data_IF_765091443712
#
_entry.id   IF_765091443712
#
_cell.length_a   1.000
_cell.length_b   1.000
_cell.length_c   1.000
_cell.angle_alpha   90.00
_cell.angle_beta   90.00
_cell.angle_gamma   90.00
#
_symmetry.space_group_name_H-M   'P 1'
#
loop_
_entity.id
_entity.type
_entity.pdbx_description
1 polymer ?
#
# COMPACT_ATOMS: atom_id res chain seq x y z
N UNK A 1 -72.30 39.78 -26.54
CA UNK A 1 -72.06 39.18 -25.18
C UNK A 1 -71.24 38.02 -24.97
N UNK A 2 -69.95 38.16 -24.28
CA UNK A 2 -69.61 39.35 -23.37
C UNK A 2 -70.36 39.32 -22.01
N UNK A 3 -69.55 38.88 -21.36
CA UNK A 3 -69.00 39.01 -19.90
C UNK A 3 -70.35 39.61 -18.79
N UNK A 4 -69.73 38.48 -17.28
CA UNK A 4 -69.56 39.35 -15.98
C UNK A 4 -71.30 39.78 -15.45
N UNK A 5 -71.22 39.65 -13.91
CA UNK A 5 -70.12 39.51 -13.30
C UNK A 5 -70.53 38.86 -11.79
N UNK A 6 -69.49 37.85 -11.13
CA UNK A 6 -69.64 38.37 -9.38
C UNK A 6 -69.87 37.40 -8.94
N UNK A 7 -69.53 37.22 -7.44
CA UNK A 7 -69.07 37.73 -6.60
C UNK A 7 -67.64 37.64 -6.04
N UNK A 8 -66.92 38.64 -5.48
CA UNK A 8 -65.89 38.46 -3.84
C UNK A 8 -65.98 39.63 -3.08
N UNK A 9 -65.23 39.96 -1.79
CA UNK A 9 -63.86 39.76 -1.43
C UNK A 9 -64.18 38.86 0.25
N UNK A 10 -63.68 39.10 0.90
CA UNK A 10 -62.07 39.70 1.28
C UNK A 10 -61.33 39.06 1.06
N UNK A 11 -60.13 39.36 1.82
CA UNK A 11 -59.17 40.76 1.73
C UNK A 11 -58.28 41.04 2.53
N UNK A 12 -57.05 41.36 2.84
CA UNK A 12 -55.76 41.89 3.71
C UNK A 12 -55.31 40.75 4.51
N UNK A 13 -54.39 40.23 4.70
CA UNK A 13 -52.48 40.96 4.13
C UNK A 13 -51.42 40.51 4.66
N UNK A 14 -50.47 40.46 3.58
CA UNK A 14 -49.08 39.90 4.30
C UNK A 14 -47.95 40.93 4.25
N UNK A 15 -48.33 41.06 6.16
CA UNK A 15 -46.66 41.96 6.58
C UNK A 15 -47.28 41.41 8.34
N UNK A 16 -46.16 41.09 9.37
CA UNK A 16 -44.62 41.69 8.90
C UNK A 16 -43.79 40.63 10.41
N UNK A 17 -42.66 40.66 10.43
CA UNK A 17 -41.85 40.51 11.58
C UNK A 17 -41.97 39.11 12.78
N UNK A 18 -40.64 38.12 12.48
CA UNK A 18 -40.89 37.00 13.72
C UNK A 18 -39.09 36.62 13.65
N UNK A 19 -38.25 37.07 13.85
CA UNK A 19 -36.61 36.22 14.11
C UNK A 19 -37.23 35.24 15.26
N UNK A 20 -36.28 34.17 14.79
CA UNK A 20 -35.22 33.53 15.72
C UNK A 20 -34.86 32.40 15.13
N UNK A 21 -33.28 31.80 14.71
CA UNK A 21 -32.55 30.86 15.21
C UNK A 21 -32.22 31.18 16.86
N UNK A 22 -31.72 30.60 17.77
CA UNK A 22 -31.04 29.00 16.99
C UNK A 22 -31.42 27.38 17.78
N UNK A 23 -31.00 26.83 17.98
CA UNK A 23 -30.41 25.17 18.62
C UNK A 23 -31.13 23.99 18.95
N UNK A 24 -30.46 22.67 19.15
CA UNK A 24 -30.69 21.58 19.27
C UNK A 24 -31.93 20.89 18.83
N UNK A 25 -31.93 19.48 18.58
CA UNK A 25 -30.57 18.68 19.05
C UNK A 25 -31.12 17.57 19.75
N UNK A 26 -31.42 16.33 18.72
CA UNK A 26 -31.40 15.02 19.01
C UNK A 26 -31.68 13.97 17.74
N UNK A 27 -31.29 12.66 17.26
CA UNK A 27 -30.27 12.22 17.83
C UNK A 27 -30.51 10.50 17.21
N UNK A 28 -29.30 9.86 17.27
CA UNK A 28 -28.65 8.53 17.38
C UNK A 28 -29.16 7.70 16.54
N UNK A 29 -28.52 7.50 15.13
CA UNK A 29 -28.56 6.05 14.61
C UNK A 29 -26.93 5.66 14.01
N UNK A 30 -25.98 5.58 15.21
CA UNK A 30 -24.74 4.92 14.80
C UNK A 30 -24.58 3.74 14.15
N UNK A 31 -24.58 3.15 13.23
CA UNK A 31 -24.48 1.89 12.42
C UNK A 31 -22.92 2.05 12.20
N UNK A 32 -22.46 1.33 13.14
CA UNK A 32 -20.58 0.71 12.59
C UNK A 32 -20.73 0.36 11.53
N UNK A 33 -21.05 0.78 10.52
CA UNK A 33 -20.73 0.09 9.09
C UNK A 33 -18.86 0.06 9.24
N UNK A 34 -19.10 -1.66 9.01
CA UNK A 34 -17.79 -2.02 8.54
C UNK A 34 -17.46 -1.23 7.24
N UNK A 35 -16.01 -0.46 7.14
CA UNK A 35 -15.35 0.14 5.86
C UNK A 35 -14.08 -0.70 5.76
N UNK A 36 -13.74 -2.02 5.06
CA UNK A 36 -12.92 -2.27 5.05
C UNK A 36 -12.21 -2.03 3.53
N UNK A 37 -12.14 -0.23 3.78
CA UNK A 37 -10.96 0.75 3.12
C UNK A 37 -10.53 1.64 3.84
N UNK A 38 -10.37 1.60 4.71
CA UNK A 38 -9.47 2.56 5.57
C UNK A 38 -8.47 1.91 5.80
N UNK A 39 -6.94 2.08 5.29
CA UNK A 39 -6.80 3.61 5.22
C UNK A 39 -6.18 3.98 3.85
N UNK A 40 -6.14 4.95 3.07
CA UNK A 40 -5.83 5.65 2.20
C UNK A 40 -4.65 6.62 3.32
N UNK A 41 -3.26 6.23 3.09
CA UNK A 41 -1.90 6.76 4.02
C UNK A 41 -1.67 5.57 5.30
N UNK A 42 -1.54 4.62 5.23
CA UNK A 42 -0.72 3.99 5.92
C UNK A 42 0.88 4.51 6.34
N UNK A 43 1.24 4.89 7.26
CA UNK A 43 2.55 5.14 8.17
C UNK A 43 3.77 4.61 6.87
N UNK A 44 4.73 4.69 6.61
CA UNK A 44 5.72 4.43 6.21
C UNK A 44 6.37 2.73 6.62
N UNK A 45 5.87 2.53 7.55
CA UNK A 45 6.38 1.56 9.08
C UNK A 45 5.21 0.55 8.03
N UNK A 46 3.79 1.14 7.87
CA UNK A 46 2.83 0.30 7.57
C UNK A 46 2.91 -0.81 6.24
N UNK A 47 4.39 -0.31 5.42
CA UNK A 47 4.37 -0.61 3.87
C UNK A 47 4.56 -2.37 3.54
N UNK A 48 4.09 -2.91 2.81
CA UNK A 48 5.18 -4.32 2.65
C UNK A 48 6.82 -4.32 2.31
N UNK A 49 6.95 -3.58 2.11
CA UNK A 49 8.37 -3.41 2.27
C UNK A 49 9.22 -3.62 3.63
N UNK A 50 8.57 -2.75 4.50
CA UNK A 50 8.67 -2.59 5.73
C UNK A 50 8.25 -4.55 6.38
N UNK A 51 7.17 -4.68 6.33
CA UNK A 51 7.12 -5.82 7.02
C UNK A 51 8.21 -6.87 6.34
N UNK A 52 8.20 -6.43 5.04
CA UNK A 52 9.43 -8.09 4.54
C UNK A 52 10.55 -8.10 5.67
N UNK A 53 11.26 -6.89 5.96
CA UNK A 53 12.31 -6.42 6.96
C UNK A 53 12.12 -7.00 7.96
N UNK A 54 10.74 -7.09 8.57
CA UNK A 54 10.37 -7.07 9.79
C UNK A 54 10.45 -8.68 10.29
N UNK A 55 10.07 -9.29 9.14
CA UNK A 55 10.03 -11.07 8.74
C UNK A 55 11.53 -11.20 8.99
N UNK A 56 12.33 -10.47 7.90
CA UNK A 56 13.89 -10.92 7.67
C UNK A 56 14.59 -10.57 9.07
N UNK A 57 14.52 -9.68 10.19
CA UNK A 57 14.64 -9.88 11.25
C UNK A 57 14.62 -10.70 12.20
N UNK A 58 13.10 -11.21 12.23
CA UNK A 58 12.47 -11.79 13.48
C UNK A 58 12.88 -13.65 12.89
N UNK A 59 12.11 -13.76 12.10
CA UNK A 59 11.66 -14.97 11.20
C UNK A 59 12.99 -15.24 9.50
N UNK A 60 13.90 -15.14 9.59
CA UNK A 60 14.43 -14.65 8.46
C UNK A 60 13.95 -16.26 7.32
N UNK A 61 14.06 -17.42 7.97
CA UNK A 61 14.02 -18.96 7.63
C UNK A 61 12.32 -18.84 6.74
N UNK A 62 11.81 -18.23 7.40
CA UNK A 62 10.38 -17.89 5.95
C UNK A 62 10.48 -17.36 5.27
N UNK A 63 10.89 -16.31 5.28
CA UNK A 63 11.38 -14.96 3.99
C UNK A 63 12.32 -15.16 3.04
N UNK A 64 13.96 -15.77 3.67
CA UNK A 64 14.97 -16.05 2.89
C UNK A 64 14.93 -16.31 1.33
N UNK A 65 13.94 -16.89 0.79
CA UNK A 65 14.23 -17.88 -0.37
C UNK A 65 13.14 -16.39 -1.43
N UNK A 66 13.14 -15.31 -1.07
CA UNK A 66 12.11 -14.39 -1.75
C UNK A 66 13.10 -12.98 -1.62
N UNK A 67 13.70 -12.99 -0.72
CA UNK A 67 14.49 -12.07 -0.44
C UNK A 67 15.67 -11.61 -1.55
N UNK A 68 15.86 -9.93 -2.25
CA UNK A 68 16.36 -9.59 -3.19
C UNK A 68 16.59 -7.94 -3.04
N UNK A 69 17.52 -7.85 -3.60
CA UNK A 69 17.87 -6.40 -3.49
C UNK A 69 16.57 -5.52 -4.43
N UNK A 70 15.89 -6.39 -5.70
CA UNK A 70 15.18 -5.33 -6.43
C UNK A 70 13.43 -5.35 -5.67
N UNK A 71 13.48 -5.49 -4.11
CA UNK A 71 12.25 -5.71 -3.77
C UNK A 71 12.35 -4.12 -3.38
N UNK A 72 13.12 -3.58 -2.79
CA UNK A 72 13.52 -2.13 -2.03
C UNK A 72 13.91 -1.82 -2.68
N UNK A 73 13.14 -0.01 -3.13
CA UNK A 73 12.99 0.98 -3.83
C UNK A 73 13.69 1.82 -2.68
N UNK A 74 13.53 2.28 -1.69
CA UNK A 74 13.65 2.99 -0.61
C UNK A 74 15.19 2.87 -0.27
N UNK A 75 16.37 3.68 -0.38
CA UNK A 75 17.41 3.33 -0.12
C UNK A 75 18.09 3.30 1.21
N UNK A 76 17.11 3.35 1.94
CA UNK A 76 16.84 3.48 3.76
C UNK A 76 16.84 1.74 3.93
N UNK A 77 16.06 1.06 3.13
CA UNK A 77 15.39 0.03 3.07
C UNK A 77 16.23 -1.30 2.77
N UNK A 78 17.12 -0.41 1.50
CA UNK A 78 18.28 -1.81 0.61
C UNK A 78 19.38 -1.22 1.72
N UNK A 79 19.82 -0.64 1.73
CA UNK A 79 20.72 -0.62 3.14
C UNK A 79 20.52 -1.36 4.28
N UNK A 80 19.52 -1.02 4.68
CA UNK A 80 19.02 -2.13 5.91
C UNK A 80 19.18 -3.63 5.47
N UNK A 81 18.30 -4.04 4.03
CA UNK A 81 18.78 -5.39 3.73
C UNK A 81 20.17 -5.67 3.64
N UNK A 82 20.76 -5.16 3.04
CA UNK A 82 22.32 -5.20 2.93
C UNK A 82 23.21 -5.57 3.99
N UNK A 83 22.95 -4.52 5.10
CA UNK A 83 23.76 -4.96 6.17
C UNK A 83 23.13 -6.15 7.02
N UNK A 84 21.76 -6.86 7.25
CA UNK A 84 21.36 -8.08 7.62
C UNK A 84 21.95 -9.20 6.54
N UNK A 85 21.63 -8.83 5.12
CA UNK A 85 22.42 -10.50 4.81
C UNK A 85 24.34 -9.98 4.91
N UNK A 86 24.76 -9.14 5.29
CA UNK A 86 26.62 -8.48 5.41
C UNK A 86 26.82 -9.01 6.77
N UNK A 87 25.92 -9.09 8.02
CA UNK A 87 25.82 -9.60 9.39
C UNK A 87 25.53 -10.88 9.67
N UNK A 88 26.18 -11.95 10.61
CA UNK A 88 25.55 -12.98 11.20
C UNK A 88 24.16 -12.78 12.41
N UNK A 89 24.20 -11.71 12.75
CA UNK A 89 23.33 -11.63 14.27
C UNK A 89 22.61 -9.71 13.47
N UNK A 90 21.10 -9.41 14.67
CA UNK A 90 20.84 -8.35 14.64
C UNK A 90 21.50 -7.31 15.52
N UNK A 91 22.14 -7.72 15.86
CA UNK A 91 23.11 -7.40 16.83
C UNK A 91 24.41 -6.49 16.55
N UNK A 92 25.04 -7.51 15.82
CA UNK A 92 26.29 -6.80 14.65
C UNK A 92 25.95 -5.94 13.85
N UNK A 93 24.63 -6.63 12.89
CA UNK A 93 23.76 -5.54 12.17
C UNK A 93 23.65 -4.06 12.46
N UNK A 94 22.98 -3.99 13.34
CA UNK A 94 23.13 -2.42 14.41
C UNK A 94 24.41 -1.85 14.77
N UNK A 95 25.35 -2.56 15.13
CA UNK A 95 26.59 -2.12 15.57
C UNK A 95 27.58 -1.38 14.32
N UNK A 96 27.63 -2.02 13.33
CA UNK A 96 27.71 -2.02 11.46
C UNK A 96 27.25 -0.69 10.88
N UNK A 97 26.51 -0.39 10.89
CA UNK A 97 25.32 0.46 10.35
C UNK A 97 25.70 1.78 10.57
N UNK A 98 25.55 2.66 9.95
CA UNK A 98 24.91 3.80 10.00
C UNK A 98 23.58 4.38 10.57
N UNK A 99 23.83 5.38 11.51
CA UNK A 99 22.96 5.64 12.90
C UNK A 99 21.81 5.35 12.85
N UNK A 100 20.95 5.78 11.17
CA UNK A 100 19.28 5.87 10.83
C UNK A 100 19.08 4.22 10.88
N UNK A 101 19.43 3.58 9.87
CA UNK A 101 19.96 2.32 9.67
C UNK A 101 20.24 1.41 11.01
N UNK A 102 20.64 1.93 11.84
CA UNK A 102 20.93 1.04 13.43
C UNK A 102 19.43 1.29 13.91
N UNK A 103 18.88 2.71 14.06
CA UNK A 103 17.58 3.05 14.67
C UNK A 103 16.52 2.08 14.11
N UNK A 104 16.40 2.40 13.02
CA UNK A 104 15.38 1.42 11.92
C UNK A 104 15.76 -0.10 12.54
N UNK A 105 16.87 -0.85 12.18
CA UNK A 105 17.26 -2.02 12.45
C UNK A 105 16.84 -2.86 14.22
N UNK A 106 16.89 -1.61 14.79
CA UNK A 106 16.93 -1.24 16.84
C UNK A 106 14.85 -1.88 16.68
N UNK A 107 14.67 -1.05 15.87
CA UNK A 107 12.92 -1.05 15.64
C UNK A 107 12.23 -1.86 15.63
N UNK A 108 12.74 -2.82 14.25
CA UNK A 108 12.41 -3.96 13.83
C UNK A 108 12.30 -5.35 14.60
N UNK A 109 13.59 -4.99 15.09
CA UNK A 109 13.60 -6.12 16.34
C UNK A 109 12.88 -6.34 17.60
N UNK A 110 12.25 -5.17 17.86
CA UNK A 110 11.34 -5.46 18.81
C UNK A 110 9.23 -5.61 18.54
N UNK A 111 9.47 -4.79 17.12
CA UNK A 111 8.18 -5.48 16.56
C UNK A 111 7.68 -6.94 16.32
N UNK A 112 6.45 -7.29 16.25
CA UNK A 112 6.47 -8.53 15.99
C UNK A 112 5.69 -8.89 14.53
N UNK A 113 6.23 -9.23 14.02
CA UNK A 113 5.88 -9.95 12.29
C UNK A 113 4.33 -10.52 12.21
N UNK A 114 3.45 -9.75 11.50
CA UNK A 114 2.42 -10.67 10.96
C UNK A 114 2.41 -12.16 10.84
N UNK A 115 1.23 -12.85 11.46
CA UNK A 115 1.53 -14.54 11.00
C UNK A 115 1.85 -15.06 9.82
N UNK A 116 1.27 -14.46 8.65
CA UNK A 116 1.35 -14.80 7.44
C UNK A 116 2.57 -14.59 6.63
N UNK A 117 3.74 -15.01 6.58
CA UNK A 117 4.93 -14.41 6.17
C UNK A 117 5.13 -14.22 4.44
N UNK A 118 3.63 -15.27 3.72
CA UNK A 118 4.04 -14.94 1.98
C UNK A 118 2.72 -13.60 2.19
N UNK A 119 2.16 -13.55 3.08
CA UNK A 119 1.27 -12.39 2.23
C UNK A 119 1.85 -10.72 1.87
N UNK A 120 2.77 -10.26 2.58
CA UNK A 120 3.64 -9.07 2.61
C UNK A 120 4.90 -9.24 1.37
N UNK A 121 5.24 -10.77 1.54
CA UNK A 121 6.15 -10.47 0.29
C UNK A 121 5.49 -11.00 -0.95
N UNK A 122 4.43 -11.59 -0.90
CA UNK A 122 3.48 -11.54 -2.49
C UNK A 122 2.66 -9.88 -2.71
N UNK A 123 2.57 -9.19 -1.93
CA UNK A 123 2.07 -8.25 -2.26
C UNK A 123 3.25 -6.89 -2.01
N UNK A 124 4.87 -7.22 -1.90
CA UNK A 124 6.06 -6.17 -1.91
C UNK A 124 6.19 -6.83 -3.64
N UNK A 125 6.24 -8.05 -4.04
CA UNK A 125 6.88 -8.95 -5.16
C UNK A 125 5.55 -8.36 -6.42
N UNK A 126 4.41 -7.84 -5.89
CA UNK A 126 3.36 -7.20 -6.68
C UNK A 126 3.88 -5.66 -6.77
N UNK A 127 4.60 -5.51 -5.82
CA UNK A 127 4.86 -3.88 -5.85
C UNK A 127 5.91 -3.51 -6.75
N UNK A 128 6.71 -4.59 -6.60
CA UNK A 128 8.23 -4.19 -7.97
C UNK A 128 7.62 -4.73 -8.77
N UNK A 129 6.59 -5.52 -9.21
CA UNK A 129 6.41 -5.76 -10.58
C UNK A 129 5.80 -4.76 -11.08
N UNK A 130 4.83 -4.36 -11.18
CA UNK A 130 4.19 -3.29 -11.07
C UNK A 130 4.62 -1.70 -11.12
N UNK A 131 6.14 -1.64 -10.38
CA UNK A 131 7.05 -0.60 -10.80
C UNK A 131 8.15 -1.05 -12.33
N UNK A 132 8.30 -2.58 -12.21
CA UNK A 132 9.16 -2.63 -13.21
C UNK A 132 8.28 -2.57 -14.99
N UNK A 133 6.83 -2.67 -14.63
CA UNK A 133 6.04 -2.95 -15.38
C UNK A 133 5.50 -1.08 -15.92
N UNK A 134 5.67 -0.29 -14.97
CA UNK A 134 5.33 1.26 -15.46
C UNK A 134 6.62 1.93 -15.75
N UNK A 135 8.35 1.03 -15.89
CA UNK A 135 9.19 1.38 -16.14
C UNK A 135 9.43 0.85 -17.62
N UNK A 136 9.14 -0.30 -17.60
CA UNK A 136 8.96 -1.02 -19.43
C UNK A 136 8.48 0.11 -20.09
N UNK A 137 7.05 0.34 -19.60
CA UNK A 137 5.78 1.01 -20.72
C UNK A 137 6.49 2.44 -21.10
N UNK A 138 7.45 2.86 -20.03
CA UNK A 138 8.18 4.45 -20.10
C UNK A 138 9.46 4.25 -20.92
N UNK A 139 10.14 2.80 -21.35
CA UNK A 139 11.16 2.64 -22.43
C UNK A 139 10.85 3.51 -24.18
N UNK A 140 12.05 3.45 -24.53
CA UNK A 140 11.73 4.47 -25.81
C UNK A 140 11.59 2.86 -26.49
N UNK A 141 12.12 1.63 -26.29
CA UNK A 141 12.53 0.19 -27.23
C UNK A 141 11.58 -0.88 -26.54
N UNK A 142 10.10 -0.51 -25.57
CA UNK A 142 9.89 -0.78 -24.92
C UNK A 142 9.23 -2.12 -25.96
N UNK A 143 9.15 -3.40 -25.52
CA UNK A 143 8.62 -4.92 -26.00
C UNK A 143 7.56 -5.10 -25.38
N UNK A 144 6.18 -5.21 -26.19
CA UNK A 144 5.19 -5.65 -26.31
C UNK A 144 4.67 -7.20 -25.77
N UNK A 145 5.46 -8.02 -26.23
CA UNK A 145 5.68 -9.36 -25.19
C UNK A 145 6.14 -9.33 -23.89
N UNK A 146 7.29 -8.77 -23.88
CA UNK A 146 8.16 -8.34 -22.17
C UNK A 146 7.13 -7.90 -21.48
N UNK A 147 6.07 -6.54 -21.85
CA UNK A 147 5.35 -6.03 -20.93
C UNK A 147 3.75 -7.06 -20.97
N UNK A 148 3.20 -7.82 -22.14
CA UNK A 148 2.51 -8.78 -21.75
C UNK A 148 3.00 -9.58 -20.75
N UNK A 149 3.32 -10.27 -21.11
CA UNK A 149 4.45 -11.22 -19.54
C UNK A 149 4.49 -10.98 -17.97
N UNK A 150 4.98 -9.51 -18.24
CA UNK A 150 5.01 -8.78 -16.84
C UNK A 150 3.54 -8.30 -16.55
N UNK A 151 2.55 -7.96 -17.24
CA UNK A 151 1.29 -7.66 -16.92
C UNK A 151 0.71 -8.94 -16.23
N UNK A 152 0.71 -10.36 -17.05
CA UNK A 152 0.31 -11.60 -17.05
C UNK A 152 1.10 -12.04 -15.58
N UNK A 153 2.16 -11.84 -15.08
CA UNK A 153 3.04 -12.34 -13.56
C UNK A 153 2.42 -11.42 -13.35
N UNK A 154 2.54 -10.23 -12.65
CA UNK A 154 1.76 -9.34 -11.65
C UNK A 154 -0.26 -9.39 -11.67
N UNK A 155 -0.61 -10.04 -12.71
CA UNK A 155 -2.18 -10.01 -12.50
C UNK A 155 -2.34 -11.56 -11.69
N UNK A 156 -1.34 -11.95 -11.76
CA UNK A 156 -1.32 -14.01 -10.85
C UNK A 156 -1.27 -13.43 -9.42
N UNK A 157 -0.18 -13.26 -9.16
CA UNK A 157 0.22 -12.81 -7.94
C UNK A 157 -0.84 -13.26 -7.04
N UNK A 158 -1.13 -14.03 -5.90
CA UNK A 158 -2.13 -14.15 -4.83
C UNK A 158 -1.78 -15.33 -4.31
N UNK A 159 -2.36 -15.66 -2.88
CA UNK A 159 -2.00 -16.41 -1.68
C UNK A 159 -2.43 -18.10 -2.88
N UNK A 160 -1.75 -18.61 -3.78
CA UNK A 160 -2.42 -19.63 -4.46
C UNK A 160 -0.98 -19.98 -5.21
N UNK A 161 -0.72 -21.48 -5.21
CA UNK A 161 0.47 -22.33 -6.03
C UNK A 161 0.86 -21.47 -7.36
N UNK A 162 -0.23 -20.79 -8.29
CA UNK A 162 0.22 -20.90 -9.63
C UNK A 162 0.82 -19.51 -9.18
N UNK A 163 -0.28 -18.55 -8.53
CA UNK A 163 0.27 -17.03 -7.59
C UNK A 163 1.40 -16.82 -7.09
N UNK A 164 1.92 -17.76 -6.33
CA UNK A 164 3.74 -18.01 -5.56
C UNK A 164 4.32 -18.20 -6.66
N UNK A 165 4.13 -19.50 -7.87
CA UNK A 165 4.59 -19.47 -9.06
C UNK A 165 5.17 -18.33 -9.29
N UNK A 166 3.94 -17.50 -10.19
CA UNK A 166 4.00 -16.26 -10.76
C UNK A 166 5.08 -15.48 -10.09
N UNK A 167 5.18 -15.18 -8.78
CA UNK A 167 5.87 -14.46 -7.73
C UNK A 167 7.21 -14.72 -7.97
N UNK A 168 7.58 -15.91 -7.98
CA UNK A 168 8.90 -16.38 -8.04
C UNK A 168 9.66 -16.48 -9.82
N UNK A 169 8.85 -16.45 -10.49
CA UNK A 169 8.86 -15.98 -12.20
C UNK A 169 9.49 -14.43 -12.14
N UNK A 170 8.59 -13.57 -11.51
CA UNK A 170 8.67 -12.28 -11.55
C UNK A 170 9.74 -11.55 -10.63
N UNK A 171 10.44 -12.50 -9.82
CA UNK A 171 11.74 -12.08 -8.88
C UNK A 171 12.83 -12.48 -9.68
N UNK A 172 12.70 -13.48 -10.18
CA UNK A 172 13.53 -13.67 -11.20
C UNK A 172 14.03 -13.33 -12.18
N UNK A 173 12.96 -12.55 -13.35
CA UNK A 173 13.28 -11.55 -13.95
C UNK A 173 13.60 -10.24 -13.27
N UNK A 174 13.12 -9.42 -12.34
CA UNK A 174 13.53 -8.93 -12.02
C UNK A 174 15.36 -8.58 -11.03
N UNK A 175 15.92 -9.73 -10.63
CA UNK A 175 17.01 -9.93 -10.06
C UNK A 175 17.67 -9.79 -11.60
N UNK A 176 17.52 -10.42 -12.81
CA UNK A 176 18.15 -10.48 -13.64
C UNK A 176 17.92 -9.48 -14.02
N UNK A 177 17.42 -8.19 -14.26
CA UNK A 177 17.59 -7.01 -14.85
C UNK A 177 18.20 -5.86 -13.66
N UNK A 178 18.22 -6.45 -12.44
CA UNK A 178 19.38 -5.51 -11.42
C UNK A 178 20.43 -5.92 -12.05
N UNK A 179 21.32 -6.67 -12.26
CA UNK A 179 22.51 -7.67 -12.30
C UNK A 179 23.06 -6.53 -14.28
N UNK A 180 21.88 -6.52 -14.60
CA UNK A 180 22.13 -5.57 -16.29
C UNK A 180 22.24 -3.97 -15.84
N UNK A 181 22.42 -3.25 -14.80
CA UNK A 181 22.40 -1.93 -14.93
C UNK A 181 23.34 -1.69 -14.07
N UNK A 182 24.18 -2.40 -13.41
CA UNK A 182 25.12 -1.94 -12.53
C UNK A 182 26.46 -2.63 -13.64
#
# INVERSE_FOLDING_TARGET
>A
RDQDPGPRPPGHDPEDLGHQEPTRGRGGQDRPGDDPSRRPGGSRDDSPAVEVLRLAVNRPEEVVDWLDECLFEEALHLETYRVLVASATIHEAIESSPPEVASFLSRLSVEEPVDDALDPVLLQVRATGRRLLAVERSAPDSDLERLTRLAGLVGRIAPTEDGVAAARELLTFASQRGAAHE
#
